data_IF_964330237489
#
_entry.id   IF_964330237489
#
_cell.length_a   1.000
_cell.length_b   1.000
_cell.length_c   1.000
_cell.angle_alpha   90.00
_cell.angle_beta   90.00
_cell.angle_gamma   90.00
#
_symmetry.space_group_name_H-M   'P 1'
#
loop_
_entity.id
_entity.type
_entity.pdbx_description
1 polymer ?
#
# COMPACT_ATOMS: atom_id res chain seq x y z
N UNK A 1 -11.79 18.59 -11.27
CA UNK A 1 -11.25 19.50 -10.16
C UNK A 1 -11.16 18.89 -8.59
N UNK A 2 -11.13 17.69 -7.97
CA UNK A 2 -11.32 17.01 -7.27
C UNK A 2 -9.76 15.94 -7.05
N UNK A 3 -10.01 15.48 -8.37
CA UNK A 3 -8.43 14.84 -8.17
C UNK A 3 -7.28 15.30 -8.43
N UNK A 4 -7.67 16.96 -8.83
CA UNK A 4 -6.61 17.66 -9.41
C UNK A 4 -6.23 18.40 -7.71
N UNK A 5 -7.09 18.71 -7.42
CA UNK A 5 -7.07 19.42 -6.02
C UNK A 5 -6.08 18.36 -4.79
N UNK A 6 -6.89 16.67 -5.14
CA UNK A 6 -5.85 16.26 -4.35
C UNK A 6 -4.30 16.27 -4.14
N UNK A 7 -3.89 15.90 -5.61
CA UNK A 7 -2.54 15.70 -6.21
C UNK A 7 -2.16 16.80 -5.77
N UNK A 8 -2.90 17.94 -6.19
CA UNK A 8 -1.58 19.24 -5.50
C UNK A 8 -1.49 19.18 -4.00
N UNK A 9 -2.34 18.74 -3.13
CA UNK A 9 -2.28 18.60 -1.27
C UNK A 9 -0.95 17.36 -1.75
N UNK A 10 -1.03 16.64 -2.21
CA UNK A 10 0.04 15.49 -2.29
C UNK A 10 1.33 16.07 -2.66
N UNK A 11 1.54 16.54 -3.53
CA UNK A 11 2.82 17.50 -3.82
C UNK A 11 3.18 18.67 -2.47
N UNK A 12 1.91 19.45 -2.03
CA UNK A 12 2.48 20.35 -1.18
C UNK A 12 2.87 19.19 0.36
N UNK A 13 2.36 18.87 0.50
CA UNK A 13 2.50 17.67 1.31
C UNK A 13 4.23 16.83 1.29
N UNK A 14 4.68 15.87 0.22
CA UNK A 14 5.82 16.07 0.10
C UNK A 14 6.95 17.12 -0.16
N UNK A 15 6.60 18.42 -0.91
CA UNK A 15 7.44 19.06 -0.33
C UNK A 15 7.22 20.02 1.14
N UNK A 16 6.45 19.55 1.62
CA UNK A 16 6.99 20.01 3.41
C UNK A 16 7.75 18.73 3.79
N UNK A 17 7.61 18.02 3.53
CA UNK A 17 8.52 16.76 4.07
C UNK A 17 9.52 16.84 3.11
N UNK A 18 10.14 17.56 2.62
CA UNK A 18 11.33 17.89 1.61
C UNK A 18 11.74 17.11 1.10
N UNK A 19 10.92 15.94 0.15
CA UNK A 19 11.08 15.24 -0.22
C UNK A 19 11.56 14.10 0.64
N UNK A 20 11.60 13.90 1.51
CA UNK A 20 12.26 13.04 2.13
C UNK A 20 12.04 11.43 1.72
N UNK A 21 12.69 11.02 1.57
CA UNK A 21 12.71 9.23 1.23
C UNK A 21 11.85 8.39 2.23
N UNK A 22 11.84 9.26 3.48
CA UNK A 22 12.19 8.48 5.15
C UNK A 22 11.30 9.43 5.92
N UNK A 23 10.61 8.97 6.61
CA UNK A 23 9.52 9.68 7.72
C UNK A 23 9.62 8.51 9.35
N UNK A 24 10.08 9.70 10.16
CA UNK A 24 9.68 9.18 11.51
C UNK A 24 8.32 9.28 12.15
N UNK A 25 7.26 8.57 12.24
CA UNK A 25 6.60 8.53 12.44
C UNK A 25 6.15 7.73 13.77
N UNK A 26 5.19 8.37 15.13
CA UNK A 26 5.04 8.06 16.13
C UNK A 26 4.15 7.03 16.20
N UNK A 27 4.20 5.28 17.00
CA UNK A 27 3.34 4.51 16.95
C UNK A 27 1.69 4.37 17.11
N UNK A 28 1.16 5.79 17.38
CA UNK A 28 -0.29 6.71 17.04
C UNK A 28 -0.47 6.07 15.70
N UNK A 29 0.26 6.55 14.90
CA UNK A 29 0.25 6.15 13.57
C UNK A 29 -0.13 4.66 12.79
N UNK A 30 0.09 3.78 13.73
CA UNK A 30 -0.37 2.13 13.66
C UNK A 30 -1.31 1.96 14.58
N UNK A 31 -0.84 2.25 15.83
CA UNK A 31 -2.01 1.62 17.14
C UNK A 31 -2.32 2.58 18.02
N UNK A 32 -3.44 2.58 18.83
CA UNK A 32 -3.91 3.53 19.79
C UNK A 32 -4.51 2.54 21.03
N UNK A 33 -3.96 3.27 22.02
CA UNK A 33 -4.35 2.33 23.31
C UNK A 33 -6.43 3.11 23.16
N UNK A 34 -6.78 1.82 23.56
CA UNK A 34 -8.46 2.16 24.31
C UNK A 34 -8.70 2.43 25.43
N UNK A 35 -9.84 2.76 25.81
CA UNK A 35 -9.84 3.37 27.18
C UNK A 35 -10.09 2.10 27.99
N UNK A 36 -10.09 0.81 27.61
CA UNK A 36 -9.84 -0.36 27.93
C UNK A 36 -8.84 -1.37 28.00
N UNK A 37 -7.73 -0.80 28.19
CA UNK A 37 -6.23 -1.06 28.49
C UNK A 37 -5.70 -1.76 27.48
N UNK A 38 -6.49 -1.68 25.84
CA UNK A 38 -6.03 -2.43 24.66
C UNK A 38 -5.61 -1.46 23.41
N UNK A 39 -5.45 -2.74 22.34
CA UNK A 39 -4.65 -1.49 21.27
C UNK A 39 -5.97 -1.71 20.14
N UNK A 40 -5.69 -0.51 19.87
CA UNK A 40 -6.72 -0.16 18.15
C UNK A 40 -6.06 0.01 17.24
N UNK A 41 -6.52 -1.03 15.76
CA UNK A 41 -5.63 -0.17 14.51
C UNK A 41 -6.96 0.48 13.75
N UNK A 42 -7.91 1.03 13.96
CA UNK A 42 -8.96 1.49 13.39
C UNK A 42 -8.52 2.71 12.72
N UNK A 43 -7.91 3.46 13.59
CA UNK A 43 -7.00 4.84 12.71
C UNK A 43 -5.64 4.16 12.08
N UNK A 44 -4.96 3.05 11.86
CA UNK A 44 -3.90 3.06 11.47
C UNK A 44 -3.99 3.23 10.03
N UNK A 45 -2.67 3.76 9.94
CA UNK A 45 -2.37 4.02 8.60
C UNK A 45 -1.98 2.84 7.58
N UNK A 46 -1.91 1.48 8.47
CA UNK A 46 -2.10 0.29 7.66
C UNK A 46 -3.51 0.27 7.09
N UNK A 47 -4.61 0.39 7.79
CA UNK A 47 -5.63 0.35 7.10
C UNK A 47 -5.94 0.74 6.14
N UNK A 48 -6.33 0.20 5.29
CA UNK A 48 -6.57 0.78 3.54
C UNK A 48 -8.06 1.72 3.68
N UNK A 49 -8.81 1.39 4.97
CA UNK A 49 -10.27 2.37 4.86
C UNK A 49 -9.82 4.02 5.17
N UNK A 50 -8.17 3.83 6.06
CA UNK A 50 -8.12 5.42 6.27
C UNK A 50 -7.80 6.36 5.13
N UNK A 51 -7.92 5.94 4.09
CA UNK A 51 -8.04 6.80 2.61
C UNK A 51 -9.65 7.49 2.21
N UNK A 52 -10.45 6.76 2.73
CA UNK A 52 -11.56 7.06 2.78
C UNK A 52 -11.74 8.01 3.83
N UNK A 53 -10.98 8.75 4.25
CA UNK A 53 -10.96 10.17 5.35
C UNK A 53 -10.39 11.08 4.83
N UNK A 54 -9.64 11.04 3.86
CA UNK A 54 -9.18 11.91 3.08
C UNK A 54 -10.05 13.31 2.45
N UNK A 55 -9.60 14.42 3.10
CA UNK A 55 -10.02 15.54 2.64
C UNK A 55 -11.31 15.38 4.20
N UNK A 56 -12.25 14.44 4.78
CA UNK A 56 -12.87 14.73 5.64
C UNK A 56 -12.66 14.97 6.70
N UNK A 57 -14.08 15.55 7.69
CA UNK A 57 -13.69 16.47 8.85
C UNK A 57 -13.00 14.91 9.88
N UNK A 58 -13.44 14.34 9.68
CA UNK A 58 -12.86 12.50 10.34
C UNK A 58 -11.32 12.57 9.89
N UNK A 59 -10.81 12.62 9.23
CA UNK A 59 -9.33 12.92 8.89
C UNK A 59 -8.19 13.65 10.10
N UNK A 60 -7.97 12.47 10.94
CA UNK A 60 -6.89 13.39 11.90
C UNK A 60 -5.19 14.08 11.71
N UNK A 61 -5.05 14.45 12.72
CA UNK A 61 -3.73 14.62 11.81
C UNK A 61 -2.73 14.43 13.06
N UNK A 62 -1.65 14.07 12.60
CA UNK A 62 -0.25 13.58 12.86
C UNK A 62 1.32 13.99 12.86
N UNK A 63 1.64 14.21 13.76
CA UNK A 63 3.05 14.76 13.40
C UNK A 63 4.26 14.01 13.31
N UNK A 64 4.97 14.08 11.93
CA UNK A 64 6.25 13.03 11.84
C UNK A 64 7.59 13.93 11.44
N UNK A 65 8.51 13.11 11.31
CA UNK A 65 9.93 13.63 11.63
C UNK A 65 10.23 13.39 10.22
N UNK A 66 10.87 14.09 8.71
CA UNK A 66 11.39 13.84 7.61
C UNK A 66 12.86 13.70 8.09
N UNK A 67 13.71 12.40 7.18
CA UNK A 67 14.74 12.19 7.49
C UNK A 67 15.47 12.49 6.34
N UNK A 68 16.57 13.30 5.98
CA UNK A 68 17.28 14.18 4.78
C UNK A 68 18.77 13.55 5.37
N UNK A 69 19.58 13.08 4.23
CA UNK A 69 20.85 12.67 4.34
C UNK A 69 21.06 12.12 5.62
N UNK A 70 20.32 10.76 6.03
CA UNK A 70 20.06 10.58 7.74
C UNK A 70 20.24 11.54 8.73
N UNK A 71 19.42 12.95 8.61
CA UNK A 71 19.36 13.88 9.99
C UNK A 71 17.85 13.98 9.59
N UNK A 72 17.58 13.81 11.41
CA UNK A 72 15.87 13.93 11.62
C UNK A 72 15.57 15.70 11.62
N UNK A 73 14.53 16.13 10.68
CA UNK A 73 14.32 17.55 10.67
C UNK A 73 12.97 17.84 11.29
N UNK A 74 12.98 19.19 11.55
CA UNK A 74 11.82 19.72 12.63
C UNK A 74 10.59 18.90 11.88
N UNK A 75 9.37 18.61 13.02
CA UNK A 75 8.43 17.84 13.10
C UNK A 75 7.38 18.66 11.87
N UNK A 76 6.85 18.15 11.25
CA UNK A 76 5.68 18.42 9.97
C UNK A 76 4.45 17.56 10.43
N UNK A 77 3.28 18.19 10.55
CA UNK A 77 1.84 17.98 10.76
C UNK A 77 1.46 17.74 9.59
N UNK A 78 0.69 16.60 9.20
CA UNK A 78 0.30 16.11 8.10
C UNK A 78 -1.27 15.60 8.23
N UNK A 79 -2.74 14.92 7.42
CA UNK A 79 -3.21 14.04 7.68
C UNK A 79 -2.75 12.64 7.93
N UNK A 80 -3.73 11.63 8.72
CA UNK A 80 -3.31 10.18 8.69
C UNK A 80 -4.05 9.65 7.43
N UNK A 81 -4.81 10.14 6.58
CA UNK A 81 -5.25 9.45 5.14
C UNK A 81 -4.36 9.98 3.88
N UNK A 82 -3.32 11.80 4.36
CA UNK A 82 -2.20 11.70 3.23
C UNK A 82 -1.14 10.80 3.53
N UNK A 83 -0.61 10.40 4.98
CA UNK A 83 0.10 9.71 5.61
C UNK A 83 0.28 8.23 4.91
N UNK A 84 -1.20 8.01 5.36
CA UNK A 84 -1.44 6.57 4.13
C UNK A 84 -1.44 6.85 2.84
N UNK A 85 -1.89 7.68 2.42
CA UNK A 85 -1.64 7.53 0.59
C UNK A 85 -0.09 7.53 0.28
N UNK A 86 0.93 8.74 0.88
CA UNK A 86 1.88 8.63 0.38
C UNK A 86 2.95 7.32 1.00
N UNK A 87 2.98 6.57 2.23
CA UNK A 87 3.58 5.31 2.86
C UNK A 87 3.66 4.63 1.77
N UNK A 88 4.77 3.97 1.04
CA UNK A 88 5.49 2.81 0.41
C UNK A 88 5.58 1.83 0.73
N UNK A 89 6.05 1.75 2.23
CA UNK A 89 6.64 0.82 3.15
C UNK A 89 6.42 1.39 4.38
N UNK A 90 6.55 0.39 5.11
CA UNK A 90 6.68 0.47 6.52
C UNK A 90 8.17 -0.22 7.48
N UNK A 91 8.82 0.60 7.88
CA UNK A 91 10.06 -0.35 8.49
C UNK A 91 9.81 -0.18 10.09
N UNK A 92 9.87 -1.58 10.39
CA UNK A 92 10.28 -1.55 11.79
C UNK A 92 11.45 -2.30 12.56
N UNK A 93 12.01 -1.70 12.92
CA UNK A 93 13.24 -1.78 13.96
C UNK A 93 13.29 -2.98 14.51
N UNK A 94 13.81 -4.29 14.69
CA UNK A 94 13.00 -5.06 15.95
C UNK A 94 14.20 -5.01 16.62
N UNK A 95 13.65 -4.91 18.34
CA UNK A 95 14.83 -5.05 19.51
C UNK A 95 15.57 -5.60 19.56
N UNK A 96 15.32 -7.50 18.80
CA UNK A 96 15.20 -8.46 19.09
C UNK A 96 15.51 -9.36 18.03
N UNK A 97 16.23 -9.94 17.63
CA UNK A 97 16.12 -11.04 16.74
C UNK A 97 14.48 -11.91 16.31
N UNK A 98 14.20 -12.20 15.54
CA UNK A 98 12.51 -13.17 15.42
C UNK A 98 13.30 -14.61 15.88
N UNK A 99 12.07 -14.95 16.39
CA UNK A 99 12.33 -16.56 16.40
C UNK A 99 11.97 -17.57 15.61
N UNK A 100 11.68 -16.61 14.47
CA UNK A 100 11.56 -17.99 13.16
C UNK A 100 12.77 -17.86 11.89
N UNK A 101 13.56 -18.90 11.87
CA UNK A 101 14.77 -18.22 11.32
C UNK A 101 14.76 -18.22 9.44
N UNK A 102 13.32 -18.20 9.21
CA UNK A 102 13.24 -17.40 8.10
C UNK A 102 12.98 -16.55 7.53
N UNK A 103 12.70 -15.50 8.88
CA UNK A 103 12.94 -13.99 8.45
C UNK A 103 14.26 -13.38 8.59
N UNK A 104 15.48 -13.91 8.93
CA UNK A 104 16.88 -13.77 8.91
C UNK A 104 17.34 -13.63 7.45
N UNK A 105 16.51 -14.56 6.34
CA UNK A 105 17.26 -14.93 5.08
C UNK A 105 15.74 -13.97 3.90
N UNK A 106 14.77 -13.90 4.50
CA UNK A 106 13.40 -13.50 3.91
C UNK A 106 13.28 -12.11 3.66
N UNK A 107 12.76 -11.72 2.84
CA UNK A 107 11.90 -10.50 3.62
C UNK A 107 10.22 -10.68 2.91
N UNK A 108 9.52 -10.23 3.72
CA UNK A 108 7.75 -10.78 3.41
C UNK A 108 7.38 -9.34 3.58
N UNK A 109 7.11 -9.36 1.80
CA UNK A 109 6.06 -8.39 1.42
C UNK A 109 3.92 -8.63 1.93
N UNK A 110 3.62 -7.90 1.95
CA UNK A 110 1.97 -7.69 2.33
C UNK A 110 1.58 -6.86 1.98
N UNK A 111 1.11 -6.94 0.51
CA UNK A 111 0.52 -6.22 -0.51
C UNK A 111 -1.47 -6.36 -0.14
N UNK A 112 -2.04 -5.28 0.09
CA UNK A 112 -3.21 -4.81 0.36
C UNK A 112 -3.79 -5.71 -0.70
N UNK A 113 -4.74 -6.12 -0.36
CA UNK A 113 -5.74 -7.19 -1.54
C UNK A 113 -5.71 -6.62 -2.78
N UNK A 114 -4.93 -7.23 -3.85
CA UNK A 114 -5.05 -6.89 -5.45
C UNK A 114 -6.51 -6.33 -5.71
N UNK A 115 -6.74 -5.32 -6.14
CA UNK A 115 -7.74 -4.97 -6.69
C UNK A 115 -7.80 -4.38 -7.93
N UNK A 116 -8.07 -5.46 -9.19
CA UNK A 116 -7.63 -4.38 -10.73
C UNK A 116 -8.08 -3.25 -10.77
N UNK A 117 -7.29 -2.48 -11.85
CA UNK A 117 -6.95 -1.11 -12.19
C UNK A 117 -8.50 -0.66 -12.92
N UNK A 118 -9.55 -0.04 -12.15
CA UNK A 118 -10.30 0.64 -12.95
C UNK A 118 -10.28 1.52 -14.18
N UNK A 119 -11.18 0.67 -15.74
CA UNK A 119 -11.15 1.80 -16.81
C UNK A 119 -12.28 2.10 -17.03
N UNK A 120 -11.96 3.55 -16.42
CA UNK A 120 -12.64 4.53 -15.88
C UNK A 120 -12.16 6.04 -16.39
N UNK A 121 -13.63 6.94 -16.82
CA UNK A 121 -13.47 8.06 -17.73
C UNK A 121 -13.27 9.44 -16.73
N UNK A 122 -14.10 9.08 -15.61
CA UNK A 122 -14.98 10.23 -14.65
C UNK A 122 -14.88 9.51 -13.53
N UNK A 123 -14.90 10.44 -12.27
CA UNK A 123 -15.26 9.89 -11.09
C UNK A 123 -16.59 9.36 -11.05
N UNK A 124 -17.52 9.82 -11.88
CA UNK A 124 -18.82 8.95 -11.66
C UNK A 124 -18.98 7.91 -11.68
N UNK A 125 -17.71 7.01 -12.63
CA UNK A 125 -17.55 5.64 -13.21
C UNK A 125 -17.11 5.20 -12.53
N UNK A 126 -16.55 5.47 -11.02
CA UNK A 126 -15.67 5.49 -10.10
C UNK A 126 -16.75 4.97 -9.42
N UNK A 127 -17.59 5.81 -9.13
CA UNK A 127 -19.01 5.54 -8.00
C UNK A 127 -19.78 4.85 -8.84
N UNK A 128 -20.21 4.09 -9.47
CA UNK A 128 -20.43 3.41 -10.60
C UNK A 128 -19.98 2.13 -10.35
N UNK A 129 -18.62 1.91 -10.65
CA UNK A 129 -18.22 0.69 -10.60
C UNK A 129 -17.90 0.21 -9.11
N UNK A 130 -17.49 1.36 -7.73
CA UNK A 130 -17.25 0.58 -6.66
C UNK A 130 -18.73 -0.01 -5.98
N UNK A 131 -20.32 0.62 -6.27
CA UNK A 131 -21.11 0.27 -6.34
C UNK A 131 -21.98 0.79 -4.61
N UNK A 132 -21.26 1.55 -4.01
CA UNK A 132 -20.81 2.65 -2.85
C UNK A 132 -21.36 3.90 -2.58
N UNK A 133 -22.51 4.13 -2.68
CA UNK A 133 -22.55 5.04 -2.40
C UNK A 133 -21.66 6.51 -1.35
N UNK A 134 -21.71 6.20 -0.34
CA UNK A 134 -20.57 6.69 0.23
C UNK A 134 -19.42 6.38 0.17
N UNK A 135 -18.55 5.89 -0.66
CA UNK A 135 -17.45 5.74 -0.75
C UNK A 135 -16.80 7.35 -1.66
N UNK A 136 -15.73 7.53 -1.21
CA UNK A 136 -14.79 8.59 -1.83
C UNK A 136 -14.25 7.98 -3.28
N UNK A 137 -14.54 8.30 -4.19
CA UNK A 137 -14.19 7.77 -5.71
C UNK A 137 -12.98 8.07 -6.16
N UNK A 138 -12.24 9.42 -5.13
CA UNK A 138 -10.71 9.52 -5.32
C UNK A 138 -9.68 8.74 -4.44
N UNK A 139 -10.15 8.28 -3.19
CA UNK A 139 -9.42 7.54 -2.47
C UNK A 139 -9.59 6.09 -3.48
N UNK A 140 -10.24 5.32 -3.98
CA UNK A 140 -10.95 4.42 -4.59
C UNK A 140 -9.64 4.47 -5.18
N UNK A 141 -9.79 5.78 -5.82
CA UNK A 141 -8.39 5.71 -7.17
C UNK A 141 -7.23 5.28 -6.68
N UNK A 142 -7.14 6.05 -5.87
CA UNK A 142 -5.59 6.48 -5.29
C UNK A 142 -5.40 4.98 -4.76
N UNK A 143 -6.01 4.01 -3.55
CA UNK A 143 -6.10 2.87 -3.23
C UNK A 143 -5.25 1.98 -4.70
N UNK A 144 -5.90 1.58 -5.51
CA UNK A 144 -6.07 0.73 -6.87
C UNK A 144 -5.07 1.37 -7.41
N UNK A 145 -4.58 2.73 -7.74
CA UNK A 145 -3.01 2.98 -8.28
C UNK A 145 -2.32 3.02 -7.19
N UNK A 146 -2.21 3.08 -6.10
CA UNK A 146 -1.36 2.60 -5.33
C UNK A 146 -0.55 1.37 -5.42
N UNK A 147 -1.46 0.44 -4.95
CA UNK A 147 -1.24 -1.20 -4.90
C UNK A 147 -0.69 -1.81 -6.23
N UNK A 148 -1.23 -1.19 -7.43
CA UNK A 148 -0.73 -1.21 -8.55
C UNK A 148 0.59 -1.05 -9.25
N UNK A 149 0.99 0.29 -8.37
CA UNK A 149 2.50 0.93 -8.59
C UNK A 149 3.29 0.00 -7.98
N UNK A 150 3.11 -0.09 -6.65
CA UNK A 150 3.92 -0.67 -5.93
C UNK A 150 4.28 -2.43 -6.33
N UNK A 151 3.04 -3.19 -7.21
CA UNK A 151 3.37 -4.31 -7.32
C UNK A 151 4.24 -4.44 -8.87
N UNK A 152 3.52 -3.07 -9.35
CA UNK A 152 4.49 -3.27 -10.75
C UNK A 152 5.90 -2.80 -10.35
N UNK A 153 6.58 -2.36 -9.55
CA UNK A 153 7.85 -1.55 -8.87
C UNK A 153 8.56 -2.66 -8.11
N UNK A 154 7.64 -3.24 -7.72
CA UNK A 154 8.17 -4.68 -7.28
C UNK A 154 9.02 -5.52 -7.72
N UNK A 155 7.93 -5.65 -8.92
CA UNK A 155 8.17 -6.60 -10.16
C UNK A 155 9.11 -6.46 -11.63
N UNK A 156 9.25 -4.95 -11.65
CA UNK A 156 10.39 -4.47 -12.20
C UNK A 156 11.62 -4.65 -11.43
N UNK A 157 12.04 -4.32 -10.39
CA UNK A 157 13.33 -4.14 -9.83
C UNK A 157 13.27 -5.21 -9.14
N UNK A 158 12.90 -6.68 -10.02
CA UNK A 158 13.19 -7.61 -9.06
C UNK A 158 13.45 -8.00 -8.00
N UNK A 159 12.73 -7.38 -6.96
CA UNK A 159 12.48 -7.89 -5.93
C UNK A 159 11.87 -8.75 -5.39
N UNK A 160 11.02 -9.06 -6.11
CA UNK A 160 10.03 -10.49 -5.61
C UNK A 160 10.57 -11.75 -6.29
N UNK A 161 10.97 -12.75 -5.25
CA UNK A 161 11.58 -14.12 -6.05
C UNK A 161 10.49 -14.80 -6.19
N UNK A 162 9.35 -15.50 -5.05
CA UNK A 162 8.17 -15.60 -5.02
C UNK A 162 7.16 -15.00 -4.42
N UNK A 163 5.89 -15.38 -5.65
CA UNK A 163 4.66 -14.89 -5.31
C UNK A 163 3.83 -15.92 -4.36
N UNK A 164 2.74 -15.32 -3.13
CA UNK A 164 2.40 -16.43 -2.30
C UNK A 164 0.64 -15.40 -2.77
N UNK A 165 -0.11 -16.87 -3.20
CA UNK A 165 -1.28 -16.16 -3.38
C UNK A 165 -2.53 -16.66 -2.72
N UNK A 166 -2.78 -15.63 -1.94
CA UNK A 166 -3.62 -16.25 -0.94
C UNK A 166 -5.10 -15.79 -1.59
N UNK A 167 -6.18 -16.72 -1.69
CA UNK A 167 -7.47 -16.26 -2.21
C UNK A 167 -8.58 -17.19 -1.45
N UNK A 168 -9.25 -16.43 -0.60
CA UNK A 168 -11.17 -17.34 -0.18
C UNK A 168 -11.51 -18.50 -0.61
N UNK A 169 -11.46 -19.70 -0.45
CA UNK A 169 -12.09 -20.61 -1.22
C UNK A 169 -13.09 -20.52 -1.72
N UNK A 170 -14.12 -19.46 -1.03
CA UNK A 170 -15.81 -19.59 -1.23
C UNK A 170 -15.83 -18.36 -2.13
N UNK A 171 -14.98 -17.71 -3.22
CA UNK A 171 -15.22 -16.56 -3.66
C UNK A 171 -14.40 -16.90 -5.04
N UNK A 172 -14.81 -17.56 -6.35
CA UNK A 172 -14.52 -17.60 -7.52
C UNK A 172 -14.53 -16.50 -8.38
N UNK A 173 -15.02 -15.22 -8.20
CA UNK A 173 -14.54 -14.39 -8.30
C UNK A 173 -13.87 -13.64 -8.73
N UNK A 174 -12.60 -13.70 -7.31
CA UNK A 174 -11.78 -12.99 -7.35
C UNK A 174 -10.39 -13.56 -8.12
N UNK A 175 -10.60 -15.40 -8.40
CA UNK A 175 -9.75 -16.17 -8.99
C UNK A 175 -9.69 -15.58 -10.39
N UNK A 176 -10.82 -15.16 -11.18
CA UNK A 176 -10.92 -14.62 -12.66
C UNK A 176 -10.53 -13.74 -12.93
N UNK A 177 -10.40 -12.63 -11.82
CA UNK A 177 -9.67 -10.89 -12.14
C UNK A 177 -8.25 -11.35 -11.51
N UNK A 178 -7.40 -12.10 -10.97
CA UNK A 178 -6.25 -12.40 -10.62
C UNK A 178 -5.65 -13.16 -11.86
N UNK A 179 -6.29 -13.94 -12.34
CA UNK A 179 -5.63 -14.99 -13.41
C UNK A 179 -4.44 -14.17 -14.17
N UNK A 180 -4.87 -12.80 -15.28
CA UNK A 180 -4.25 -12.47 -16.26
C UNK A 180 -3.24 -11.79 -15.59
N UNK A 181 -3.16 -11.20 -14.65
CA UNK A 181 -2.32 -10.14 -13.68
C UNK A 181 -1.26 -11.89 -13.39
N UNK A 182 -1.39 -13.06 -12.54
CA UNK A 182 -0.78 -14.14 -12.79
C UNK A 182 -0.10 -13.76 -13.82
N UNK A 183 -0.38 -13.91 -15.09
CA UNK A 183 0.43 -14.72 -16.27
C UNK A 183 1.56 -13.53 -16.63
N UNK A 184 0.97 -12.35 -16.53
CA UNK A 184 1.73 -11.18 -16.86
C UNK A 184 2.76 -11.16 -15.87
N UNK A 185 3.07 -11.53 -14.77
CA UNK A 185 3.72 -11.37 -13.56
C UNK A 185 5.11 -12.95 -14.25
N UNK A 186 4.10 -13.82 -14.34
CA UNK A 186 5.37 -15.10 -14.66
C UNK A 186 6.04 -14.68 -15.88
N UNK A 187 5.45 -14.12 -16.38
CA UNK A 187 6.18 -14.19 -18.21
C UNK A 187 7.08 -13.03 -18.11
N UNK A 188 6.61 -12.29 -17.06
CA UNK A 188 7.47 -10.26 -16.98
C UNK A 188 9.21 -11.65 -16.17
N UNK A 189 9.05 -12.31 -14.84
CA UNK A 189 9.87 -12.56 -14.03
C UNK A 189 10.42 -13.77 -14.35
N UNK A 190 9.60 -14.64 -14.68
CA UNK A 190 10.08 -16.26 -14.49
C UNK A 190 9.76 -16.40 -15.56
N UNK A 191 9.91 -15.97 -16.96
CA UNK A 191 10.83 -16.38 -17.99
C UNK A 191 9.12 -16.70 -19.28
N UNK A 192 9.22 -16.34 -20.37
CA UNK A 192 7.69 -16.40 -21.37
C UNK A 192 8.13 -17.74 -21.62
N UNK A 193 8.90 -18.78 -21.29
CA UNK A 193 8.36 -20.32 -21.93
C UNK A 193 9.07 -21.25 -20.91
N UNK A 194 8.03 -22.57 -21.14
CA UNK A 194 8.35 -23.21 -20.24
C UNK A 194 9.47 -23.72 -19.46
N UNK A 195 10.82 -23.74 -20.65
CA UNK A 195 12.17 -23.57 -20.51
C UNK A 195 12.55 -23.13 -19.81
N UNK A 196 12.58 -21.73 -20.05
CA UNK A 196 13.36 -20.59 -19.20
C UNK A 196 12.50 -20.74 -17.75
N UNK A 197 11.36 -21.16 -17.16
CA UNK A 197 11.16 -20.91 -16.20
C UNK A 197 11.53 -22.29 -15.14
N UNK A 198 11.45 -23.25 -15.95
CA UNK A 198 12.31 -24.60 -15.45
C UNK A 198 13.88 -24.49 -15.05
N UNK A 199 14.39 -23.46 -15.39
CA UNK A 199 15.55 -22.99 -14.94
C UNK A 199 15.67 -21.76 -13.88
N UNK A 200 14.52 -21.11 -13.70
CA UNK A 200 14.67 -20.15 -12.41
C UNK A 200 14.56 -20.50 -11.40
N UNK A 201 14.95 -20.00 -10.21
CA UNK A 201 15.13 -20.75 -8.67
C UNK A 201 13.60 -19.64 -7.65
N UNK A 202 13.01 -18.98 -8.58
CA UNK A 202 11.76 -18.19 -8.11
C UNK A 202 10.02 -19.30 -8.30
N UNK A 203 9.50 -19.09 -7.67
CA UNK A 203 8.19 -19.65 -7.45
C UNK A 203 6.99 -18.64 -7.45
N UNK A 204 5.88 -19.54 -7.70
CA UNK A 204 4.46 -19.26 -7.28
C UNK A 204 3.98 -20.27 -6.74
N UNK A 205 3.18 -19.95 -5.60
CA UNK A 205 2.43 -20.53 -4.23
C UNK A 205 1.09 -20.07 -4.22
N UNK A 206 0.19 -21.05 -3.90
CA UNK A 206 -1.23 -21.36 -4.37
C UNK A 206 -1.93 -21.56 -3.63
#
# INVERSE_FOLDING_TARGET
>A
PELTETYARFAQTLASLRHAGSVFAPLDALVRATPQGGLSQADSIMNVDMLERLGKPTDKTISVRPSVNNELQPPVTLSLAQLAALTAELIFPLVEKTREPLFEDVDLLDFPGYRGRLSVESLDDVRRAVKSDDANPVAQLILRGKVAYLFERYTDSQEMNVLIVCTPSNKQSDVTSVGPVLTEWIARTQGSTPEIRARRQSGLLW
#
